data_IF_499759784233
#
_entry.id   IF_499759784233
#
_cell.length_a   1.000
_cell.length_b   1.000
_cell.length_c   1.000
_cell.angle_alpha   90.00
_cell.angle_beta   90.00
_cell.angle_gamma   90.00
#
_symmetry.space_group_name_H-M   'P 1'
#
loop_
_entity.id
_entity.type
_entity.pdbx_description
1 polymer ?
#
# COMPACT_ATOMS: atom_id res chain seq x y z
N UNK A 1 -22.75 11.06 4.00
CA UNK A 1 -22.22 10.45 2.16
C UNK A 1 -23.12 10.82 1.32
N UNK A 2 -22.46 11.05 0.07
CA UNK A 2 -23.00 10.77 -0.88
C UNK A 2 -22.79 9.74 -1.44
N UNK A 3 -23.61 8.69 -1.73
CA UNK A 3 -23.95 7.26 -2.01
C UNK A 3 -22.60 7.15 -3.38
N UNK A 4 -21.81 6.36 -3.26
CA UNK A 4 -20.37 6.42 -3.90
C UNK A 4 -20.63 5.30 -4.47
N UNK A 5 -20.27 5.68 -5.82
CA UNK A 5 -20.48 4.35 -7.03
C UNK A 5 -19.02 3.84 -7.55
N UNK A 6 -18.82 2.57 -7.32
CA UNK A 6 -17.87 1.86 -7.21
C UNK A 6 -17.43 1.40 -9.07
N UNK A 7 -16.90 1.63 -9.86
CA UNK A 7 -16.88 1.20 -11.38
C UNK A 7 -16.70 -0.38 -11.54
N UNK A 8 -17.56 -0.94 -11.81
CA UNK A 8 -16.95 -2.51 -12.45
C UNK A 8 -16.16 -2.64 -13.40
N UNK A 9 -14.91 -2.47 -13.93
CA UNK A 9 -14.08 -2.40 -15.02
C UNK A 9 -13.77 -4.07 -15.68
N UNK A 10 -14.53 -4.91 -15.27
CA UNK A 10 -14.39 -6.38 -15.22
C UNK A 10 -15.59 -6.46 -16.55
N UNK A 11 -17.33 -6.10 -16.05
CA UNK A 11 -18.50 -5.89 -16.83
C UNK A 11 -17.93 -5.36 -17.76
N UNK A 12 -17.34 -3.40 -17.64
CA UNK A 12 -16.80 -3.20 -18.54
C UNK A 12 -16.21 -3.81 -20.17
N UNK A 13 -15.25 -4.22 -19.87
CA UNK A 13 -14.47 -5.09 -20.39
C UNK A 13 -15.10 -6.77 -20.79
N UNK A 14 -16.58 -6.90 -20.83
CA UNK A 14 -17.43 -8.18 -21.28
C UNK A 14 -17.14 -9.30 -20.37
N UNK A 15 -16.66 -9.05 -18.88
CA UNK A 15 -16.43 -10.04 -18.31
C UNK A 15 -17.91 -10.15 -17.36
N UNK A 16 -17.78 -11.01 -17.29
CA UNK A 16 -19.40 -11.10 -16.19
C UNK A 16 -19.02 -10.91 -14.95
N UNK A 17 -20.06 -10.15 -14.10
CA UNK A 17 -19.63 -9.59 -12.64
C UNK A 17 -19.72 -11.09 -11.53
N UNK A 18 -20.57 -12.00 -12.02
CA UNK A 18 -20.52 -13.17 -11.34
C UNK A 18 -19.13 -13.80 -11.50
N UNK A 19 -18.27 -13.86 -12.60
CA UNK A 19 -16.94 -14.67 -13.04
C UNK A 19 -15.68 -13.77 -12.49
N UNK A 20 -16.06 -12.51 -12.53
CA UNK A 20 -14.99 -11.86 -11.99
C UNK A 20 -15.46 -11.77 -10.02
N UNK A 21 -16.51 -12.03 -9.56
CA UNK A 21 -16.90 -12.27 -8.30
C UNK A 21 -15.95 -13.67 -7.83
N UNK A 22 -16.49 -14.83 -8.24
CA UNK A 22 -16.07 -16.08 -8.22
C UNK A 22 -13.96 -16.07 -8.52
N UNK A 23 -13.77 -15.04 -9.36
CA UNK A 23 -12.34 -15.10 -9.35
C UNK A 23 -11.80 -14.68 -8.15
N UNK A 24 -12.35 -13.94 -7.60
CA UNK A 24 -12.11 -12.88 -6.01
C UNK A 24 -11.99 -13.65 -4.94
N UNK A 25 -13.33 -14.56 -4.77
CA UNK A 25 -13.36 -15.35 -3.86
C UNK A 25 -12.18 -16.34 -4.06
N UNK A 26 -11.95 -16.93 -5.37
CA UNK A 26 -10.88 -18.12 -5.28
C UNK A 26 -9.59 -17.52 -4.84
N UNK A 27 -9.30 -16.50 -5.35
CA UNK A 27 -7.93 -15.59 -5.03
C UNK A 27 -7.58 -15.41 -3.46
N UNK A 28 -9.09 -15.04 -2.81
CA UNK A 28 -8.68 -14.81 -1.18
C UNK A 28 -8.61 -16.38 -0.54
N UNK A 29 -9.31 -17.13 -1.31
CA UNK A 29 -9.22 -18.68 -0.57
C UNK A 29 -7.70 -19.06 -0.76
N UNK A 30 -7.22 -19.18 -2.07
CA UNK A 30 -6.13 -19.62 -2.57
C UNK A 30 -4.56 -18.42 -1.31
N UNK A 31 -5.05 -17.26 -1.13
CA UNK A 31 -4.23 -16.48 0.24
C UNK A 31 -3.97 -16.98 1.70
N UNK A 32 -5.57 -17.74 1.78
CA UNK A 32 -5.59 -18.14 3.45
C UNK A 32 -5.69 -19.49 3.37
N UNK A 33 -6.15 -19.95 2.19
CA UNK A 33 -6.10 -21.64 2.79
C UNK A 33 -5.87 -22.41 1.72
N UNK A 34 -5.57 -22.06 0.71
CA UNK A 34 -4.88 -22.71 -0.85
C UNK A 34 -3.31 -23.21 -0.53
N UNK A 35 -2.88 -23.97 -1.86
CA UNK A 35 -1.33 -24.66 -1.82
C UNK A 35 -0.57 -23.99 -1.65
N UNK A 36 -0.70 -22.80 -2.11
CA UNK A 36 0.27 -21.07 -2.16
C UNK A 36 0.23 -20.49 -1.25
N UNK A 37 -0.97 -20.60 0.06
CA UNK A 37 -1.38 -19.37 1.04
C UNK A 37 -0.06 -18.88 1.48
N UNK A 38 -0.07 -17.69 1.87
CA UNK A 38 0.86 -16.54 2.50
C UNK A 38 0.11 -16.96 3.68
N UNK A 39 -0.90 -17.05 4.55
CA UNK A 39 -1.59 -16.80 6.03
C UNK A 39 -1.00 -18.19 6.82
N UNK A 40 -0.55 -18.06 7.52
CA UNK A 40 -0.38 -19.06 8.99
C UNK A 40 -0.86 -18.89 10.05
N UNK A 41 -1.13 -19.74 11.54
CA UNK A 41 -1.69 -19.38 12.63
C UNK A 41 -0.67 -19.66 13.70
N UNK A 42 -0.52 -18.98 14.85
CA UNK A 42 0.08 -19.40 15.74
C UNK A 42 0.09 -19.71 17.03
N UNK A 43 -1.31 -19.51 16.90
CA UNK A 43 -2.43 -20.08 18.44
C UNK A 43 -4.06 -20.19 17.36
N UNK A 44 -5.15 -20.44 18.01
CA UNK A 44 -6.58 -20.14 17.70
C UNK A 44 -6.90 -19.24 17.29
N UNK A 45 -6.45 -18.27 18.45
CA UNK A 45 -6.64 -16.62 18.08
C UNK A 45 -6.03 -15.76 17.28
N UNK A 46 -5.00 -16.29 16.85
CA UNK A 46 -3.97 -15.26 15.95
C UNK A 46 -3.23 -16.18 14.67
N UNK A 47 -2.85 -14.58 14.25
CA UNK A 47 -2.64 -15.33 12.54
C UNK A 47 -1.82 -14.24 11.77
N UNK A 48 -1.11 -14.82 10.93
CA UNK A 48 -0.51 -13.75 10.30
C UNK A 48 0.12 -13.96 8.67
N UNK A 49 0.43 -13.51 8.05
CA UNK A 49 0.75 -13.08 6.62
C UNK A 49 2.06 -13.15 6.44
N UNK A 50 2.74 -14.12 5.79
CA UNK A 50 4.51 -14.70 5.69
C UNK A 50 4.68 -13.94 4.27
N UNK A 51 6.01 -13.00 4.33
CA UNK A 51 6.53 -12.67 3.09
C UNK A 51 7.35 -14.15 3.05
N UNK A 52 7.18 -14.61 2.61
CA UNK A 52 7.29 -15.97 1.94
C UNK A 52 9.04 -15.75 0.83
N UNK A 53 8.73 -14.28 0.71
CA UNK A 53 10.68 -14.27 -0.73
C UNK A 53 11.44 -14.33 0.82
N UNK A 54 11.23 -14.11 1.97
CA UNK A 54 12.04 -13.64 3.08
C UNK A 54 12.24 -14.20 4.50
N UNK A 55 10.99 -14.62 4.21
CA UNK A 55 10.69 -16.01 5.73
C UNK A 55 10.17 -15.05 6.91
N UNK A 56 9.67 -13.67 6.83
CA UNK A 56 9.14 -13.11 7.48
C UNK A 56 7.73 -12.34 7.51
N UNK A 57 7.43 -11.56 9.40
CA UNK A 57 6.17 -11.39 8.98
C UNK A 57 6.33 -9.56 9.10
N UNK A 58 5.48 -9.04 7.97
CA UNK A 58 5.37 -7.47 8.05
C UNK A 58 4.24 -7.01 8.23
N UNK A 59 4.70 -5.46 8.87
CA UNK A 59 3.31 -4.82 9.01
C UNK A 59 2.50 -4.27 7.54
N UNK A 60 3.45 -3.70 6.46
CA UNK A 60 2.89 -4.44 4.95
C UNK A 60 1.95 -5.45 5.10
N UNK A 61 1.74 -6.56 5.56
CA UNK A 61 1.11 -8.09 4.68
C UNK A 61 0.23 -7.95 6.13
N UNK A 62 0.49 -7.69 6.95
CA UNK A 62 -0.30 -7.80 8.19
C UNK A 62 -1.57 -6.80 7.81
N UNK A 63 -1.06 -5.52 7.49
CA UNK A 63 -2.18 -4.29 7.22
C UNK A 63 -2.82 -4.82 6.10
N UNK A 64 -2.36 -5.54 4.77
CA UNK A 64 -2.92 -5.59 4.09
C UNK A 64 -3.92 -6.27 4.23
N UNK A 65 -3.35 -7.89 4.87
CA UNK A 65 -4.37 -8.83 5.40
C UNK A 65 -5.52 -8.27 5.72
N UNK A 66 -5.51 -7.26 6.70
CA UNK A 66 -6.94 -7.37 7.67
C UNK A 66 -7.53 -6.08 6.51
N UNK A 67 -6.65 -5.29 5.78
CA UNK A 67 -7.80 -4.37 4.47
C UNK A 67 -8.39 -5.17 3.77
N UNK A 68 -7.75 -6.87 3.05
CA UNK A 68 -8.67 -7.47 2.46
C UNK A 68 -9.60 -8.48 3.66
N UNK A 69 -9.52 -8.71 4.23
CA UNK A 69 -10.38 -9.21 4.96
C UNK A 69 -11.53 -8.49 5.36
N UNK A 70 -11.60 -7.40 5.48
CA UNK A 70 -12.57 -6.09 5.78
C UNK A 70 -13.45 -5.89 4.48
N UNK A 71 -12.74 -5.81 3.50
CA UNK A 71 -13.40 -5.98 2.00
C UNK A 71 -14.25 -7.43 1.73
N UNK A 72 -13.40 -8.46 2.27
CA UNK A 72 -14.38 -9.72 1.84
C UNK A 72 -15.38 -10.37 2.98
N UNK A 73 -15.55 -9.30 3.54
CA UNK A 73 -16.25 -9.69 4.66
C UNK A 73 -16.10 -10.56 5.93
N UNK A 74 -14.55 -11.04 6.16
CA UNK A 74 -13.92 -11.95 6.99
C UNK A 74 -13.36 -11.35 7.92
N UNK A 75 -14.28 -11.73 8.95
CA UNK A 75 -13.93 -10.99 10.16
C UNK A 75 -13.11 -11.73 11.32
N UNK A 76 -13.27 -13.21 11.06
CA UNK A 76 -12.64 -14.06 11.84
C UNK A 76 -10.68 -13.74 11.25
N UNK A 77 -10.95 -13.57 10.03
CA UNK A 77 -9.38 -13.52 9.72
C UNK A 77 -8.71 -12.37 10.10
N UNK A 78 -9.61 -11.31 9.99
CA UNK A 78 -9.59 -10.29 10.55
C UNK A 78 -8.75 -9.99 11.77
N UNK A 79 -9.81 -10.34 12.54
CA UNK A 79 -9.65 -10.69 13.96
C UNK A 79 -8.50 -10.94 14.52
N UNK A 80 -8.13 -12.23 13.75
CA UNK A 80 -6.45 -12.76 13.93
C UNK A 80 -5.59 -11.95 13.81
N UNK A 81 -5.67 -11.56 12.61
CA UNK A 81 -4.73 -10.97 11.94
C UNK A 81 -3.94 -9.87 12.90
N UNK A 82 -5.55 -8.88 13.35
CA UNK A 82 -5.17 -7.83 14.38
C UNK A 82 -4.81 -8.37 15.36
N UNK A 83 -5.31 -9.24 16.41
CA UNK A 83 -4.13 -9.95 17.61
C UNK A 83 -3.16 -10.05 17.25
N UNK A 84 -2.63 -10.74 16.61
CA UNK A 84 -1.59 -11.38 16.19
C UNK A 84 -0.36 -9.82 15.90
N UNK A 85 -1.18 -8.96 15.20
CA UNK A 85 0.01 -7.63 15.41
C UNK A 85 0.23 -6.65 16.80
N UNK A 86 -1.14 -6.55 16.96
CA UNK A 86 -1.32 -5.96 18.50
C UNK A 86 -0.26 -6.53 19.34
N UNK A 87 -0.18 -8.01 19.23
CA UNK A 87 0.89 -8.37 20.30
C UNK A 87 1.96 -8.65 20.40
N UNK A 88 2.49 -9.11 19.34
CA UNK A 88 3.38 -8.90 18.61
C UNK A 88 4.35 -7.56 17.81
N UNK A 89 3.45 -6.54 17.26
CA UNK A 89 4.62 -5.92 16.69
C UNK A 89 4.71 -4.83 17.21
N UNK A 90 3.71 -4.22 18.20
CA UNK A 90 3.15 -3.42 18.98
C UNK A 90 4.01 -3.04 19.65
N UNK A 91 4.79 -1.81 19.72
CA UNK A 91 5.58 -0.77 20.54
C UNK A 91 4.49 -0.94 22.08
N UNK A 92 4.53 -1.06 22.85
CA UNK A 92 3.83 -0.69 24.47
C UNK A 92 4.78 0.97 24.98
N UNK A 93 5.89 0.84 24.68
CA UNK A 93 6.52 2.13 25.42
C UNK A 93 8.06 2.39 24.47
N UNK A 94 8.75 3.13 25.43
CA UNK A 94 9.78 3.42 24.93
C UNK A 94 9.52 4.44 23.77
N UNK A 95 10.47 4.80 22.48
CA UNK A 95 10.56 5.61 21.38
C UNK A 95 9.62 5.76 19.96
N UNK A 96 9.48 4.39 20.15
CA UNK A 96 8.15 3.72 19.48
C UNK A 96 7.04 3.59 19.75
N UNK A 97 6.81 3.87 20.95
CA UNK A 97 5.27 3.47 21.80
C UNK A 97 4.12 3.78 20.45
N UNK A 98 3.07 2.97 20.58
CA UNK A 98 1.80 2.82 19.83
C UNK A 98 2.70 2.54 18.47
N UNK A 99 3.61 2.39 18.24
CA UNK A 99 4.07 1.88 17.02
C UNK A 99 4.36 0.77 16.67
N UNK A 100 4.35 0.09 15.33
CA UNK A 100 4.27 -1.50 15.32
C UNK A 100 6.42 -1.80 14.80
N UNK A 101 6.85 -2.57 15.32
CA UNK A 101 7.86 -3.46 14.60
C UNK A 101 8.04 -3.89 13.78
N UNK A 102 8.52 -3.60 12.31
CA UNK A 102 8.38 -3.38 11.13
C UNK A 102 8.35 -4.92 10.34
N UNK A 103 9.19 -5.47 11.06
CA UNK A 103 9.49 -7.15 10.94
C UNK A 103 9.70 -8.20 11.79
N UNK A 104 9.15 -9.03 11.98
CA UNK A 104 8.78 -9.85 13.03
C UNK A 104 9.67 -11.44 12.24
N UNK A 105 9.86 -12.17 13.50
CA UNK A 105 10.15 -13.77 13.32
C UNK A 105 8.51 -14.33 13.04
N UNK A 106 8.20 -15.45 12.33
CA UNK A 106 7.14 -16.25 12.91
C UNK A 106 6.53 -16.56 14.01
N UNK A 107 7.45 -16.57 14.85
CA UNK A 107 6.98 -16.51 16.61
C UNK A 107 7.20 -15.10 17.33
N UNK A 108 6.73 -14.18 16.09
CA UNK A 108 6.67 -13.16 16.84
C UNK A 108 8.03 -11.79 17.35
N UNK A 109 9.06 -12.69 17.30
CA UNK A 109 10.33 -12.03 17.93
C UNK A 109 10.76 -10.68 17.11
N UNK A 110 10.56 -9.67 17.25
CA UNK A 110 11.03 -8.93 15.99
C UNK A 110 12.49 -8.64 15.45
N UNK A 111 12.26 -8.60 14.41
CA UNK A 111 13.99 -8.90 13.28
C UNK A 111 14.39 -7.29 13.26
N UNK A 112 13.73 -5.98 13.55
CA UNK A 112 13.73 -4.90 13.15
C UNK A 112 12.57 -4.23 14.68
N UNK A 113 13.58 -3.05 14.88
CA UNK A 113 12.42 -2.46 15.78
C UNK A 113 11.75 -1.02 15.57
N UNK A 114 12.10 -0.47 14.36
CA UNK A 114 11.46 0.69 13.76
C UNK A 114 10.09 0.41 13.31
N UNK A 115 9.42 1.35 12.80
CA UNK A 115 8.27 1.21 11.99
C UNK A 115 8.30 1.29 10.63
N UNK A 116 7.37 0.88 9.83
CA UNK A 116 7.32 1.22 8.37
C UNK A 116 6.22 1.89 8.11
N UNK A 117 5.68 3.07 7.78
CA UNK A 117 4.28 3.96 7.80
C UNK A 117 3.47 3.56 7.00
N UNK A 118 4.04 3.24 6.07
CA UNK A 118 2.94 2.21 5.47
C UNK A 118 2.09 1.47 5.84
N UNK A 119 2.60 0.59 6.83
CA UNK A 119 1.64 -0.66 7.60
C UNK A 119 0.85 0.14 8.96
N UNK A 120 1.15 1.39 9.39
CA UNK A 120 0.34 2.41 10.09
C UNK A 120 -0.84 2.81 9.65
N UNK A 121 -0.95 3.16 8.40
CA UNK A 121 -1.70 3.94 7.18
C UNK A 121 -2.54 2.91 7.35
N UNK A 122 -2.31 1.79 6.83
CA UNK A 122 -3.42 0.79 6.19
C UNK A 122 -3.80 -0.07 7.55
N UNK A 123 -3.23 -0.51 8.75
CA UNK A 123 -3.93 -1.01 9.66
C UNK A 123 -4.75 0.55 10.37
N UNK A 124 -4.52 1.68 10.46
CA UNK A 124 -5.68 2.32 11.00
C UNK A 124 -6.94 2.88 10.09
N UNK A 125 -6.40 2.54 8.80
CA UNK A 125 -7.81 2.17 7.49
C UNK A 125 -8.42 0.86 8.23
N UNK A 126 -8.21 -0.18 8.00
CA UNK A 126 -8.30 -1.32 8.09
C UNK A 126 -9.42 -1.38 9.46
N UNK A 127 -8.82 -0.99 10.44
CA UNK A 127 -9.38 -0.88 11.48
C UNK A 127 -10.50 0.19 11.56
N UNK A 128 -11.05 1.57 10.88
CA UNK A 128 -11.91 2.30 10.71
C UNK A 128 -12.97 1.41 9.69
N UNK A 129 -12.60 0.78 8.94
CA UNK A 129 -13.64 -0.24 7.99
C UNK A 129 -14.08 -0.99 9.11
N UNK A 130 -13.45 -1.67 10.28
CA UNK A 130 -13.42 -2.65 10.81
C UNK A 130 -14.97 -2.19 11.68
N UNK A 131 -14.62 -1.06 11.77
CA UNK A 131 -15.94 -0.22 12.88
C UNK A 131 -16.66 -0.22 12.44
N UNK A 132 -16.77 0.78 11.22
CA UNK A 132 -17.74 0.81 10.53
C UNK A 132 -18.74 -0.41 10.09
N UNK A 133 -18.38 -1.04 9.80
CA UNK A 133 -18.98 -2.67 9.16
C UNK A 133 -19.26 -3.54 10.43
N UNK A 134 -18.62 -3.56 11.17
CA UNK A 134 -18.78 -4.80 12.09
C UNK A 134 -19.50 -4.31 13.57
N UNK A 135 -18.99 -2.79 13.95
CA UNK A 135 -18.92 -1.99 15.41
C UNK A 135 -17.87 -2.41 16.09
N UNK A 136 -17.68 -1.98 17.00
CA UNK A 136 -16.89 -2.10 18.07
C UNK A 136 -16.62 -3.33 18.97
N UNK A 137 -15.86 -3.53 19.17
CA UNK A 137 -15.89 -5.26 20.45
C UNK A 137 -14.77 -4.19 21.65
N UNK A 138 -14.41 -5.45 22.62
CA UNK A 138 -13.40 -5.81 23.54
C UNK A 138 -11.97 -4.88 23.25
N UNK A 139 -11.27 -4.53 24.45
CA UNK A 139 -9.94 -4.23 23.35
C UNK A 139 -9.18 -5.80 23.27
N UNK A 140 -8.79 -5.92 22.21
CA UNK A 140 -7.82 -4.65 21.62
C UNK A 140 -9.11 -4.77 20.35
N UNK A 141 -10.20 -5.71 19.80
CA UNK A 141 -11.15 -5.36 18.82
C UNK A 141 -12.00 -4.09 18.85
N UNK A 142 -12.12 -3.11 19.80
CA UNK A 142 -11.80 -1.48 19.98
C UNK A 142 -11.62 -1.08 18.76
N UNK A 143 -11.89 -1.14 17.58
CA UNK A 143 -11.04 -1.10 16.36
C UNK A 143 -11.23 0.68 16.04
N UNK A 144 -12.03 1.30 16.40
CA UNK A 144 -12.31 3.04 16.21
C UNK A 144 -10.89 3.57 17.47
N UNK A 145 -11.22 3.26 18.50
CA UNK A 145 -10.06 3.79 19.51
C UNK A 145 -8.71 3.27 19.01
N UNK A 146 -8.36 1.61 18.40
CA UNK A 146 -7.10 1.13 17.77
C UNK A 146 -6.47 2.54 16.66
N UNK A 147 -7.68 2.23 15.81
CA UNK A 147 -7.35 3.37 14.67
C UNK A 147 -6.99 5.11 14.88
N UNK A 148 -7.91 5.46 15.95
CA UNK A 148 -7.33 6.61 16.68
C UNK A 148 -6.07 6.71 17.30
N UNK A 149 -5.87 5.78 18.30
CA UNK A 149 -4.39 5.34 18.67
C UNK A 149 -3.10 5.63 17.94
N UNK A 150 -3.04 4.80 16.80
CA UNK A 150 -2.08 5.06 15.78
C UNK A 150 -2.12 5.89 15.08
N UNK A 151 -2.89 6.79 14.51
CA UNK A 151 -3.09 8.44 13.83
C UNK A 151 -2.47 9.02 14.82
N UNK A 152 -2.61 9.45 16.18
CA UNK A 152 -2.18 10.06 17.21
C UNK A 152 -0.92 9.59 17.61
N UNK A 153 0.08 8.78 17.67
CA UNK A 153 1.03 8.17 17.49
C UNK A 153 1.86 8.86 16.02
N UNK A 154 0.99 8.54 14.86
CA UNK A 154 1.82 9.05 13.52
C UNK A 154 2.17 10.68 13.62
N UNK A 155 1.19 11.28 14.55
CA UNK A 155 1.33 12.58 13.91
C UNK A 155 2.20 13.45 15.34
N UNK A 156 2.02 12.76 16.62
CA UNK A 156 1.93 13.66 18.06
C UNK A 156 3.25 12.46 18.59
N UNK A 157 4.28 12.00 17.98
CA UNK A 157 5.15 10.76 18.64
C UNK A 157 6.05 11.80 18.92
N UNK A 158 7.16 12.01 19.69
CA UNK A 158 8.16 12.83 20.43
C UNK A 158 9.30 12.24 19.97
N UNK A 159 10.29 12.94 19.17
CA UNK A 159 11.76 12.11 18.96
C UNK A 159 12.24 12.15 20.27
N UNK A 160 13.03 11.04 20.61
CA UNK A 160 14.25 11.11 22.01
C UNK A 160 15.44 11.09 21.37
N UNK A 161 16.25 11.18 22.19
CA UNK A 161 17.83 10.57 22.12
C UNK A 161 18.28 9.41 22.95
N UNK A 162 18.74 8.01 21.95
CA UNK A 162 18.96 7.46 22.36
C UNK A 162 20.60 7.18 21.37
N UNK A 163 21.63 6.43 22.44
CA UNK A 163 23.10 6.20 22.15
C UNK A 163 23.19 7.54 21.03
N UNK A 164 22.84 9.18 21.13
CA UNK A 164 23.77 9.57 20.07
C UNK A 164 22.78 9.96 19.34
N UNK A 165 21.52 9.38 18.99
CA UNK A 165 20.55 9.67 18.25
C UNK A 165 19.59 9.55 17.89
N UNK A 166 18.74 10.48 17.16
CA UNK A 166 17.24 10.67 17.08
C UNK A 166 16.43 9.89 16.80
N UNK A 167 15.78 9.02 17.87
CA UNK A 167 15.16 7.75 17.38
C UNK A 167 13.73 8.09 17.96
N UNK A 168 12.85 7.35 17.03
CA UNK A 168 11.17 8.12 16.92
C UNK A 168 10.71 9.36 15.92
N UNK A 169 9.58 9.64 16.90
CA UNK A 169 8.97 10.80 16.19
C UNK A 169 7.70 10.69 15.35
N UNK A 170 7.33 11.63 14.59
CA UNK A 170 6.02 11.74 13.65
C UNK A 170 6.58 10.81 12.50
N UNK A 171 5.82 10.45 12.13
CA UNK A 171 5.75 9.88 10.55
C UNK A 171 5.75 10.85 9.90
N UNK A 172 5.02 12.37 9.45
CA UNK A 172 4.54 13.14 8.77
C UNK A 172 6.01 14.17 9.07
N UNK A 173 5.77 14.66 7.94
CA UNK A 173 7.02 15.74 8.24
C UNK A 173 6.21 16.67 8.86
N UNK A 174 6.40 17.79 9.88
CA UNK A 174 5.73 18.68 10.40
C UNK A 174 5.39 20.25 9.19
N UNK A 175 6.23 20.49 8.36
CA UNK A 175 6.25 21.97 7.60
C UNK A 175 5.46 21.53 6.88
N UNK A 176 5.71 20.19 5.73
CA UNK A 176 5.07 19.90 4.09
C UNK A 176 4.02 19.07 4.16
N UNK A 177 3.70 18.35 5.72
CA UNK A 177 2.63 17.43 5.49
C UNK A 177 2.94 16.10 4.86
N UNK A 178 3.66 16.16 4.34
CA UNK A 178 4.73 14.75 4.01
C UNK A 178 4.47 13.12 4.19
N UNK A 179 4.45 12.26 4.31
CA UNK A 179 4.73 11.24 4.92
C UNK A 179 6.03 10.93 4.59
N UNK A 180 7.07 10.16 5.96
CA UNK A 180 7.96 10.35 5.78
C UNK A 180 8.34 8.73 5.85
N UNK A 181 9.24 8.29 4.73
CA UNK A 181 10.24 6.93 5.06
C UNK A 181 10.09 5.87 6.14
N UNK A 182 10.60 6.81 7.04
CA UNK A 182 10.49 5.89 8.52
C UNK A 182 10.78 7.19 9.12
N UNK A 183 10.16 7.03 10.50
CA UNK A 183 9.83 8.50 11.44
C UNK A 183 11.52 9.34 11.30
N UNK A 184 12.71 9.00 11.74
CA UNK A 184 14.05 9.63 11.22
C UNK A 184 14.34 9.94 9.63
N UNK A 185 13.82 9.53 9.03
CA UNK A 185 14.03 9.90 7.94
C UNK A 185 13.81 11.50 7.07
N UNK A 186 14.60 12.15 6.53
CA UNK A 186 14.63 13.61 5.73
C UNK A 186 14.00 12.76 4.38
N UNK A 187 13.38 12.11 3.50
CA UNK A 187 12.93 12.02 2.68
C UNK A 187 11.71 10.66 3.03
N UNK A 188 11.16 10.86 1.43
CA UNK A 188 9.94 10.02 1.91
C UNK A 188 9.88 9.00 0.68
N UNK A 189 8.75 8.11 0.44
CA UNK A 189 8.64 6.77 -0.19
C UNK A 189 7.42 7.48 -1.33
N UNK A 190 7.21 7.32 -2.83
CA UNK A 190 6.13 7.99 -3.29
C UNK A 190 4.80 6.95 -2.90
N UNK A 191 4.95 5.59 -2.78
CA UNK A 191 4.32 4.72 -2.58
C UNK A 191 3.47 4.91 -1.26
N UNK A 192 4.28 5.71 -0.30
CA UNK A 192 3.50 5.99 1.00
C UNK A 192 2.18 6.76 1.04
N UNK A 193 2.35 7.53 -0.08
CA UNK A 193 1.09 8.58 -0.47
C UNK A 193 0.00 8.31 -0.79
N UNK A 194 -1.09 8.44 0.18
CA UNK A 194 -2.01 7.89 0.01
C UNK A 194 -3.32 8.64 0.57
N UNK A 195 -3.56 9.58 -0.89
CA UNK A 195 -4.22 11.16 -0.14
C UNK A 195 -5.86 10.50 0.23
N UNK A 196 -6.32 9.65 -0.34
CA UNK A 196 -7.65 8.47 0.05
C UNK A 196 -8.00 8.50 1.24
N UNK A 197 -6.93 8.10 2.07
CA UNK A 197 -6.92 7.48 3.43
C UNK A 197 -6.88 8.77 4.28
N UNK A 198 -6.10 10.05 4.09
CA UNK A 198 -5.82 10.72 4.55
C UNK A 198 -7.15 11.83 4.37
N UNK A 199 -7.97 12.04 3.53
CA UNK A 199 -9.28 12.73 3.02
C UNK A 199 -10.63 11.60 4.06
N UNK A 200 -9.96 10.33 4.23
CA UNK A 200 -11.07 9.94 5.11
C UNK A 200 -10.45 9.75 6.78
N UNK A 201 -9.13 9.96 6.98
CA UNK A 201 -8.88 10.22 8.05
C UNK A 201 -9.17 11.73 8.75
N UNK A 202 -9.45 12.77 7.50
CA UNK A 202 -10.14 13.82 7.91
C UNK A 202 -11.09 14.05 8.17
N UNK A 203 -11.89 12.99 8.53
CA UNK A 203 -13.32 12.77 9.00
C UNK A 203 -13.48 12.19 9.71
N UNK A 204 -12.57 11.46 10.44
CA UNK A 204 -12.54 9.95 11.37
C UNK A 204 -11.92 10.18 12.52
N UNK A 205 -10.50 10.63 12.48
CA UNK A 205 -9.46 11.06 13.08
C UNK A 205 -10.04 12.23 14.19
N UNK A 206 -9.52 12.41 15.56
CA UNK A 206 -9.59 13.32 16.39
C UNK A 206 -9.78 14.18 15.70
N UNK A 207 -10.87 15.39 16.33
CA UNK A 207 -11.25 16.12 15.68
C UNK A 207 -10.11 17.27 15.82
N UNK A 208 -8.83 17.41 16.27
CA UNK A 208 -8.17 18.12 16.34
C UNK A 208 -6.72 17.73 15.28
N UNK A 209 -6.96 16.98 14.90
CA UNK A 209 -6.00 16.57 14.09
C UNK A 209 -6.87 16.43 12.28
N UNK A 210 -8.01 16.67 12.15
CA UNK A 210 -8.76 16.80 10.79
C UNK A 210 -8.15 18.21 9.95
N UNK A 211 -7.49 19.22 10.62
CA UNK A 211 -7.11 20.32 9.54
C UNK A 211 -6.19 19.09 9.17
N UNK A 212 -5.08 18.92 9.73
CA UNK A 212 -3.92 18.23 9.53
C UNK A 212 -4.17 17.47 8.26
N UNK A 213 -4.87 16.39 8.33
CA UNK A 213 -5.42 15.23 7.50
C UNK A 213 -5.56 16.03 6.09
N UNK A 214 -6.63 16.82 6.43
CA UNK A 214 -6.58 17.43 5.01
C UNK A 214 -5.58 18.06 4.06
N UNK A 215 -4.62 18.67 5.30
CA UNK A 215 -3.65 18.96 4.56
C UNK A 215 -2.34 18.25 4.08
N UNK A 216 -2.43 17.01 4.71
CA UNK A 216 -1.57 16.18 4.16
C UNK A 216 -2.33 15.28 3.11
N UNK A 217 -3.52 15.13 2.67
CA UNK A 217 -4.41 14.88 1.68
C UNK A 217 -3.82 15.74 0.35
N UNK A 218 -3.49 16.44 0.60
CA UNK A 218 -3.93 17.78 -0.45
C UNK A 218 -2.28 18.03 -1.04
N UNK A 219 -1.44 18.05 0.09
CA UNK A 219 0.03 18.01 -0.32
C UNK A 219 0.21 16.87 -0.95
N UNK A 220 -0.40 15.84 -0.65
CA UNK A 220 0.13 14.25 -1.00
C UNK A 220 0.29 14.44 -2.56
N UNK A 221 -1.21 14.72 -2.84
CA UNK A 221 -1.38 14.69 -4.21
C UNK A 221 -0.71 16.05 -5.26
N UNK A 222 -0.39 17.00 -5.05
CA UNK A 222 0.72 17.80 -5.07
C UNK A 222 2.00 17.29 -5.52
N UNK A 223 2.55 16.47 -4.59
CA UNK A 223 3.85 15.51 -4.58
C UNK A 223 3.70 14.81 -5.37
N UNK A 224 3.10 13.95 -5.75
CA UNK A 224 2.61 12.92 -6.66
C UNK A 224 2.81 13.59 -7.96
N UNK A 225 2.32 14.59 -8.02
CA UNK A 225 2.43 15.43 -10.02
C UNK A 225 4.23 15.50 -9.92
N UNK A 226 4.81 15.70 -8.85
CA UNK A 226 6.23 15.82 -9.31
C UNK A 226 6.54 14.40 -9.04
N UNK A 227 6.51 13.80 -7.96
CA UNK A 227 7.38 12.45 -8.13
C UNK A 227 7.13 11.19 -9.59
N UNK A 228 5.74 11.68 -10.47
CA UNK A 228 5.83 11.09 -11.06
C UNK A 228 5.86 11.47 -12.76
N UNK A 229 6.51 10.63 -13.32
CA UNK A 229 7.38 11.34 -14.74
C UNK A 229 5.69 11.34 -15.78
N UNK A 230 5.66 12.58 -16.30
CA UNK A 230 4.95 13.07 -16.61
C UNK A 230 4.74 12.17 -18.15
N UNK A 231 5.67 11.67 -18.47
CA UNK A 231 5.83 10.95 -20.28
C UNK A 231 5.84 9.46 -19.68
N UNK A 232 6.29 9.10 -18.47
CA UNK A 232 5.66 7.35 -18.09
C UNK A 232 4.58 7.16 -17.23
N UNK A 233 4.58 8.00 -16.49
CA UNK A 233 3.39 7.63 -15.42
C UNK A 233 4.38 6.64 -14.23
N UNK A 234 5.54 6.34 -14.27
CA UNK A 234 6.78 6.28 -13.47
C UNK A 234 7.15 6.90 -12.35
N UNK A 235 7.15 6.26 -11.11
CA UNK A 235 7.83 7.07 -9.85
C UNK A 235 9.41 6.05 -9.35
N UNK A 236 9.70 7.24 -8.77
CA UNK A 236 11.13 6.21 -8.39
C UNK A 236 10.72 5.37 -6.69
N UNK A 237 11.48 4.46 -6.30
CA UNK A 237 10.98 4.36 -5.20
C UNK A 237 11.45 4.88 -3.80
N UNK A 238 12.29 5.80 -3.83
CA UNK A 238 12.44 6.59 -2.92
C UNK A 238 12.72 8.28 -3.51
N UNK A 239 11.90 8.91 -2.93
CA UNK A 239 12.52 10.40 -2.96
C UNK A 239 12.61 11.58 -2.09
N UNK A 240 12.73 12.79 -2.61
CA UNK A 240 12.95 13.93 -1.65
C UNK A 240 11.37 14.19 -1.41
N UNK A 241 11.05 15.33 -0.42
CA UNK A 241 10.28 15.85 -0.03
C UNK A 241 9.20 16.97 -1.28
N UNK A 242 10.92 17.25 -2.06
CA UNK A 242 10.24 18.20 -3.22
C UNK A 242 10.03 16.70 -4.81
N UNK A 243 9.56 15.62 -4.59
CA UNK A 243 9.60 14.61 -5.35
C UNK A 243 10.00 14.19 -6.17
N UNK A 244 11.48 14.70 -6.58
CA UNK A 244 12.70 14.13 -7.72
C UNK A 244 13.47 12.80 -6.63
N UNK A 245 13.98 11.58 -7.72
CA UNK A 245 14.71 10.88 -6.92
C UNK A 245 15.93 11.03 -5.85
N UNK A 246 16.23 10.38 -4.96
CA UNK A 246 17.04 11.07 -4.48
C UNK A 246 18.88 10.65 -4.54
N UNK A 247 19.27 11.43 -4.49
CA UNK A 247 20.63 11.68 -4.96
C UNK A 247 21.38 10.19 -4.38
N UNK A 248 21.83 9.48 -4.85
CA UNK A 248 23.17 8.40 -4.41
C UNK A 248 24.48 8.68 -4.17
N UNK A 249 24.55 9.11 -3.09
CA UNK A 249 26.29 9.80 -2.85
C UNK A 249 27.37 8.15 -3.47
N UNK A 250 28.71 9.20 -3.24
CA UNK A 250 29.36 8.20 -4.16
C UNK A 250 29.83 7.21 -3.46
N UNK A 251 30.14 7.42 -2.21
CA UNK A 251 30.25 6.10 -1.36
C UNK A 251 29.28 5.25 -1.40
N UNK A 252 27.82 5.20 -1.41
CA UNK A 252 27.23 4.21 -2.02
C UNK A 252 26.74 4.17 -3.67
N UNK A 253 27.32 4.41 -4.76
CA UNK A 253 27.36 3.92 -6.23
C UNK A 253 27.47 2.91 -6.45
N UNK A 254 28.46 1.70 -5.40
CA UNK A 254 28.79 0.12 -5.58
C UNK A 254 27.48 -0.63 -5.37
N UNK A 255 26.71 0.34 -4.30
CA UNK A 255 25.69 -0.49 -3.48
C UNK A 255 24.03 -0.40 -4.21
N UNK A 256 24.06 -1.55 -4.91
CA UNK A 256 22.34 -1.85 -6.25
C UNK A 256 21.54 -1.48 -5.20
N UNK A 257 21.64 -1.89 -4.19
CA UNK A 257 19.91 -1.52 -3.64
C UNK A 257 20.04 0.25 -3.58
N UNK A 258 21.19 0.99 -2.67
CA UNK A 258 21.31 2.44 -3.00
C UNK A 258 20.57 2.84 -4.15
N UNK A 259 20.94 2.03 -5.41
CA UNK A 259 20.90 2.96 -7.00
C UNK A 259 19.35 2.37 -6.81
N UNK A 260 19.08 1.40 -6.14
CA UNK A 260 17.29 0.85 -6.80
C UNK A 260 16.36 1.82 -6.48
N UNK A 261 16.79 2.61 -5.35
CA UNK A 261 15.96 3.54 -4.87
C UNK A 261 15.29 4.94 -5.75
N UNK A 262 16.51 4.89 -6.71
CA UNK A 262 16.61 6.49 -8.18
C UNK A 262 15.41 5.59 -8.97
N UNK A 263 14.91 3.73 -8.93
CA UNK A 263 14.84 3.47 -9.91
C UNK A 263 12.79 3.22 -10.13
N UNK A 264 12.20 2.88 -10.81
CA UNK A 264 10.78 2.44 -10.48
C UNK A 264 10.76 0.65 -10.15
N UNK A 265 10.92 0.85 -9.08
CA UNK A 265 11.17 -0.87 -8.24
C UNK A 265 10.15 -1.17 -7.58
N UNK A 266 10.17 -2.32 -7.05
CA UNK A 266 9.18 -2.85 -6.02
C UNK A 266 8.00 -1.64 -5.74
N UNK A 267 7.97 -1.30 -4.41
CA UNK A 267 7.04 -0.17 -3.34
C UNK A 267 6.35 0.80 -4.48
N UNK A 268 7.35 1.32 -5.71
CA UNK A 268 6.69 2.02 -6.63
C UNK A 268 5.99 1.95 -7.62
N UNK A 269 5.75 0.45 -7.15
CA UNK A 269 4.56 -0.08 -8.54
C UNK A 269 3.11 0.11 -7.70
N UNK A 270 3.27 0.30 -6.11
CA UNK A 270 2.08 1.10 -5.65
C UNK A 270 1.36 1.71 -5.69
N UNK A 271 2.16 3.05 -6.44
CA UNK A 271 1.65 4.34 -7.06
C UNK A 271 0.78 4.50 -7.94
N UNK A 272 0.44 3.52 -8.53
CA UNK A 272 -0.63 3.48 -9.67
C UNK A 272 -1.82 3.04 -9.14
N UNK A 273 -1.93 1.99 -8.04
CA UNK A 273 -3.06 1.64 -7.48
C UNK A 273 -3.72 2.41 -6.49
N UNK A 274 -2.64 3.35 -5.60
CA UNK A 274 -3.07 4.74 -5.15
C UNK A 274 -3.94 6.01 -5.64
N UNK A 275 -2.85 6.07 -6.80
CA UNK A 275 -3.53 7.10 -7.63
C UNK A 275 -5.24 6.61 -8.20
N UNK A 276 -5.21 5.60 -8.44
CA UNK A 276 -5.98 4.98 -9.20
C UNK A 276 -7.43 4.33 -8.09
N UNK A 277 -7.36 4.44 -6.68
CA UNK A 277 -8.02 4.32 -5.66
C UNK A 277 -8.42 5.94 -5.91
N UNK A 278 -7.47 6.93 -5.76
CA UNK A 278 -8.08 8.43 -4.80
C UNK A 278 -8.60 8.48 -6.08
N UNK A 279 -8.60 8.74 -7.06
CA UNK A 279 -9.76 8.75 -8.38
C UNK A 279 -11.02 8.18 -8.13
N UNK A 280 -10.98 7.02 -7.95
CA UNK A 280 -12.81 6.36 -7.49
C UNK A 280 -13.11 6.85 -6.48
N UNK A 281 -12.37 7.18 -5.56
CA UNK A 281 -13.12 7.33 -4.17
C UNK A 281 -13.45 8.84 -3.85
N UNK A 282 -13.02 9.67 -4.99
CA UNK A 282 -12.69 11.32 -4.50
C UNK A 282 -13.02 11.85 -6.01
N UNK A 283 -12.13 11.44 -6.69
CA UNK A 283 -11.92 12.00 -8.09
C UNK A 283 -12.23 13.57 -7.91
N UNK A 284 -11.21 13.75 -7.21
CA UNK A 284 -10.70 15.58 -6.87
C UNK A 284 -9.61 16.40 -7.62
N UNK A 285 -8.83 15.49 -8.16
CA UNK A 285 -7.68 15.76 -8.96
C UNK A 285 -8.01 15.46 -10.19
N UNK A 286 -8.01 15.95 -11.41
CA UNK A 286 -7.96 15.93 -12.94
C UNK A 286 -6.38 15.14 -13.38
N UNK A 287 -5.47 15.42 -12.56
CA UNK A 287 -4.22 15.18 -13.23
C UNK A 287 -4.24 13.77 -12.92
N UNK A 288 -4.61 13.18 -11.91
CA UNK A 288 -4.86 11.34 -12.19
C UNK A 288 -5.22 10.86 -13.37
N UNK A 289 -6.27 11.17 -14.12
CA UNK A 289 -6.50 10.61 -15.68
C UNK A 289 -5.22 11.01 -16.32
N UNK A 290 -4.53 11.75 -16.34
CA UNK A 290 -3.37 12.57 -17.34
C UNK A 290 -1.95 11.60 -17.07
N UNK A 291 -1.48 11.21 -15.76
CA UNK A 291 -1.11 10.43 -14.88
C UNK A 291 -1.55 8.86 -15.85
N UNK A 292 -2.79 8.01 -15.87
CA UNK A 292 -2.96 6.99 -15.79
C UNK A 292 -3.17 6.83 -17.56
N UNK A 293 -3.74 7.95 -18.38
CA UNK A 293 -3.11 7.87 -19.45
C UNK A 293 -1.63 7.86 -19.88
N UNK A 294 -0.98 8.49 -19.67
CA UNK A 294 0.66 8.74 -19.72
C UNK A 294 1.15 7.00 -19.31
N UNK A 295 0.66 6.40 -18.29
CA UNK A 295 1.30 5.16 -17.77
C UNK A 295 0.63 4.24 -18.92
N UNK A 296 -0.03 4.30 -19.19
CA UNK A 296 -0.53 2.65 -20.15
C UNK A 296 -0.39 3.33 -21.80
N UNK A 297 -0.20 4.30 -22.03
CA UNK A 297 0.37 4.97 -23.27
C UNK A 297 2.35 4.09 -23.33
N UNK A 298 2.95 4.35 -22.09
CA UNK A 298 4.17 3.88 -22.27
C UNK A 298 4.00 2.66 -21.93
N UNK A 299 3.56 1.83 -21.48
CA UNK A 299 2.82 0.01 -21.07
C UNK A 299 2.71 0.02 -22.78
N UNK A 300 1.95 0.18 -23.06
CA UNK A 300 1.63 -0.28 -24.95
C UNK A 300 2.96 0.06 -25.49
N UNK A 301 3.69 1.08 -25.69
CA UNK A 301 4.54 0.99 -26.32
C UNK A 301 5.75 0.02 -25.98
N UNK A 302 5.94 -0.05 -24.44
CA UNK A 302 6.99 -0.97 -24.22
C UNK A 302 6.55 -2.58 -23.68
N UNK A 303 5.99 -3.49 -24.66
CA UNK A 303 5.06 -4.54 -24.11
C UNK A 303 5.45 -5.67 -23.45
N UNK A 304 6.82 -5.46 -22.75
CA UNK A 304 7.63 -6.35 -22.25
C UNK A 304 8.47 -5.52 -21.03
N UNK A 305 8.15 -4.21 -20.46
CA UNK A 305 8.89 -3.53 -19.66
C UNK A 305 8.75 -4.35 -18.41
N UNK A 306 8.43 -5.12 -17.91
CA UNK A 306 8.35 -6.06 -16.99
C UNK A 306 9.27 -7.29 -16.81
N UNK A 307 10.26 -7.16 -17.82
CA UNK A 307 11.56 -7.87 -17.63
C UNK A 307 12.79 -7.10 -17.02
N UNK A 308 12.58 -5.46 -17.12
CA UNK A 308 14.01 -5.03 -16.38
C UNK A 308 13.48 -3.62 -15.42
N UNK A 309 14.57 -3.62 -14.80
CA UNK A 309 14.12 -2.84 -13.66
C UNK A 309 14.66 -0.93 -14.54
N UNK A 310 13.95 -0.14 -14.56
CA UNK A 310 13.83 1.34 -14.94
C UNK A 310 13.47 2.42 -14.79
N UNK A 311 14.50 3.63 -14.78
CA UNK A 311 13.97 4.88 -14.50
C UNK A 311 12.88 5.30 -14.29
N UNK A 312 12.65 6.32 -13.89
CA UNK A 312 10.89 7.12 -14.20
C UNK A 312 10.68 7.40 -15.23
N UNK A 313 11.81 7.88 -16.12
CA UNK A 313 12.15 7.97 -17.76
C UNK A 313 11.46 7.06 -18.79
N UNK A 314 11.32 5.49 -17.75
CA UNK A 314 11.15 4.44 -18.74
C UNK A 314 12.87 4.29 -19.57
N UNK A 315 14.06 4.47 -18.82
CA UNK A 315 15.31 4.51 -19.46
C UNK A 315 15.29 3.14 -18.56
N UNK A 316 16.56 1.79 -19.43
CA UNK A 316 16.78 0.65 -18.31
C UNK A 316 17.70 1.04 -17.90
N UNK A 317 17.50 0.52 -16.59
CA UNK A 317 18.69 0.48 -15.59
C UNK A 317 19.51 -0.59 -15.49
N UNK A 318 18.51 -1.68 -15.56
CA UNK A 318 19.67 -2.95 -15.31
C UNK A 318 18.72 -3.90 -16.42
N UNK A 319 19.15 -5.07 -17.25
CA UNK A 319 18.94 -5.78 -17.75
C UNK A 319 18.20 -7.15 -17.08
N UNK A 320 18.50 -7.38 -15.52
CA UNK A 320 17.62 -8.22 -14.59
C UNK A 320 16.27 -8.08 -14.96
N UNK A 321 15.80 -9.45 -14.86
CA UNK A 321 14.35 -9.90 -14.73
C UNK A 321 14.22 -9.21 -12.87
N UNK A 322 12.88 -8.34 -12.75
CA UNK A 322 12.15 -7.84 -11.63
C UNK A 322 11.65 -8.52 -10.99
N UNK A 323 11.98 -7.99 -9.79
CA UNK A 323 11.70 -9.03 -8.52
C UNK A 323 10.09 -9.46 -8.80
N UNK A 324 8.93 -8.65 -8.96
CA UNK A 324 7.65 -8.53 -8.85
C UNK A 324 6.68 -8.11 -9.81
N UNK A 325 6.84 -8.81 -10.92
CA UNK A 325 6.23 -8.91 -12.31
C UNK A 325 4.81 -8.93 -12.44
N UNK A 326 4.52 -9.64 -11.36
CA UNK A 326 2.81 -9.64 -11.25
C UNK A 326 2.32 -8.44 -10.82
N UNK A 327 2.81 -8.33 -9.96
CA UNK A 327 2.44 -7.17 -8.69
C UNK A 327 2.35 -5.61 -9.37
N UNK A 328 3.41 -5.49 -10.44
CA UNK A 328 3.77 -4.47 -11.68
C UNK A 328 2.33 -4.46 -12.26
N UNK A 329 2.65 -5.64 -13.40
CA UNK A 329 1.23 -5.43 -13.94
C UNK A 329 -0.03 -4.95 -13.55
N UNK A 330 -0.67 -6.02 -12.52
CA UNK A 330 -1.51 -5.77 -11.67
C UNK A 330 -1.78 -4.03 -11.23
N UNK A 331 -0.61 -3.57 -10.70
CA UNK A 331 -0.87 -1.74 -10.30
C UNK A 331 -1.16 -1.06 -11.79
N UNK A 332 -0.22 -1.29 -13.16
CA UNK A 332 -0.65 -0.73 -14.18
C UNK A 332 -2.19 -0.98 -14.59
N UNK A 333 -2.83 -2.54 -14.55
CA UNK A 333 -4.06 -2.71 -15.08
C UNK A 333 -5.37 -2.02 -14.08
N UNK A 334 -4.95 -1.80 -13.27
CA UNK A 334 -5.38 -0.68 -11.75
C UNK A 334 -5.18 0.43 -12.42
N UNK A 335 -4.59 0.70 -12.48
CA UNK A 335 -4.69 2.77 -13.49
C UNK A 335 -5.78 2.80 -14.36
N UNK A 336 -6.31 1.72 -15.19
CA UNK A 336 -7.71 2.04 -16.22
C UNK A 336 -8.95 2.33 -15.29
N UNK A 337 -8.41 2.58 -14.19
CA UNK A 337 -9.46 3.20 -13.14
C UNK A 337 -9.61 4.39 -13.40
N UNK A 338 -8.31 5.28 -13.33
CA UNK A 338 -8.56 6.98 -13.96
C UNK A 338 -8.63 7.16 -15.47
N UNK A 339 -8.06 5.66 -16.29
CA UNK A 339 -7.76 6.51 -17.95
C UNK A 339 -8.68 6.61 -18.67
N UNK A 340 -8.52 7.66 -19.98
CA UNK A 340 -9.86 7.62 -20.30
C UNK A 340 -9.75 7.06 -22.29
N UNK A 341 -8.17 6.49 -22.28
CA UNK A 341 -8.30 5.47 -23.32
C UNK A 341 -9.15 4.40 -23.57
N UNK A 342 -9.89 3.84 -24.21
CA UNK A 342 -10.77 3.05 -24.40
C UNK A 342 -9.65 1.54 -24.33
N UNK A 343 -8.61 1.45 -24.99
CA UNK A 343 -7.58 0.51 -24.91
C UNK A 343 -7.24 0.26 -23.38
N UNK A 344 -7.90 0.89 -22.42
CA UNK A 344 -7.91 0.32 -20.88
C UNK A 344 -8.33 -0.68 -20.61
N UNK A 345 -9.73 -1.08 -21.28
CA UNK A 345 -10.00 -2.54 -20.79
C UNK A 345 -9.28 -3.82 -21.47
N UNK A 346 -8.64 -2.86 -22.46
CA UNK A 346 -7.49 -4.55 -22.96
C UNK A 346 -6.44 -4.89 -21.89
N UNK A 347 -5.80 -3.93 -20.90
CA UNK A 347 -5.26 -4.50 -19.58
C UNK A 347 -5.77 -4.69 -19.01
N UNK A 348 -7.12 -4.47 -18.54
CA UNK A 348 -7.96 -5.21 -17.79
C UNK A 348 -8.53 -6.79 -18.06
N UNK A 349 -8.54 -7.16 -19.53
CA UNK A 349 -8.68 -8.26 -19.75
C UNK A 349 -7.57 -9.15 -19.27
N UNK A 350 -6.42 -8.34 -19.86
CA UNK A 350 -4.67 -9.06 -20.04
C UNK A 350 -4.78 -9.45 -18.00
N UNK A 351 -5.08 -8.77 -17.14
CA UNK A 351 -4.69 -9.00 -16.18
C UNK A 351 -5.77 -9.88 -14.98
N UNK A 352 -7.12 -9.94 -15.57
CA UNK A 352 -8.28 -11.24 -15.51
C UNK A 352 -7.20 -12.65 -15.95
N UNK A 353 -6.61 -12.52 -17.20
CA UNK A 353 -6.49 -14.21 -17.21
C UNK A 353 -4.92 -14.56 -16.69
N UNK A 354 -4.46 -13.60 -16.02
CA UNK A 354 -3.00 -13.89 -15.22
C UNK A 354 -3.31 -14.51 -13.94
N UNK A 355 -2.42 -16.07 -13.49
CA UNK A 355 -2.75 -16.42 -12.92
C UNK A 355 -1.81 -15.87 -11.43
N UNK A 356 -2.33 -16.13 -10.60
CA UNK A 356 -1.65 -15.84 -9.25
C UNK A 356 -0.47 -16.94 -8.99
N UNK A 357 0.76 -15.88 -8.31
CA UNK A 357 2.14 -16.60 -8.69
C UNK A 357 2.25 -17.42 -7.04
N UNK A 358 2.77 -18.69 -7.43
CA UNK A 358 3.01 -19.53 -6.73
C UNK A 358 4.65 -19.82 -6.49
N UNK A 359 5.41 -19.21 -6.53
CA UNK A 359 6.66 -19.34 -6.30
C UNK A 359 6.97 -18.69 -4.74
N UNK A 360 8.45 -18.72 -4.24
CA UNK A 360 8.70 -18.38 -3.60
C UNK A 360 8.87 -17.09 -2.86
N UNK A 361 8.64 -16.23 -4.18
CA UNK A 361 8.37 -14.13 -3.87
C UNK A 361 6.78 -14.45 -3.99
N UNK A 362 5.87 -15.22 -3.98
CA UNK A 362 4.13 -14.69 -4.27
C UNK A 362 3.78 -13.93 -3.80
N UNK A 363 3.85 -13.54 -2.16
CA UNK A 363 3.84 -12.84 -1.18
C UNK A 363 3.48 -11.41 -1.59
N UNK A 364 4.21 -10.39 -2.17
CA UNK A 364 4.19 -9.11 -2.50
C UNK A 364 3.39 -9.09 -3.58
N UNK A 365 3.53 -9.81 -4.74
CA UNK A 365 2.85 -9.72 -5.89
C UNK A 365 1.14 -9.82 -5.56
N UNK A 366 1.13 -11.24 -5.27
CA UNK A 366 -0.34 -11.58 -4.96
C UNK A 366 -1.11 -10.71 -3.99
N UNK A 367 -0.54 -9.63 -3.19
CA UNK A 367 -1.07 -8.64 -2.20
C UNK A 367 -1.52 -7.83 -3.59
N UNK A 368 -0.53 -7.28 -4.07
CA UNK A 368 -1.30 -6.38 -5.13
C UNK A 368 -2.12 -6.62 -6.09
N UNK A 369 -1.78 -7.72 -6.88
CA UNK A 369 -3.00 -8.69 -7.43
C UNK A 369 -3.71 -8.97 -6.67
N UNK A 370 -4.36 -8.90 -5.81
CA UNK A 370 -5.73 -9.14 -5.05
C UNK A 370 -6.49 -7.70 -4.92
N UNK A 371 -5.57 -6.57 -4.60
CA UNK A 371 -6.04 -5.43 -4.26
C UNK A 371 -6.65 -4.85 -5.63
N UNK A 372 -6.28 -5.25 -6.84
CA UNK A 372 -6.48 -5.02 -8.21
C UNK A 372 -7.38 -5.43 -8.61
N UNK A 373 -7.95 -6.89 -8.30
CA UNK A 373 -8.67 -7.76 -8.39
C UNK A 373 -10.03 -6.82 -7.66
N UNK A 374 -10.29 -6.54 -6.39
CA UNK A 374 -11.14 -5.66 -5.80
C UNK A 374 -11.40 -4.62 -6.28
N UNK A 375 -10.47 -4.25 -7.02
CA UNK A 375 -10.51 -2.06 -7.31
C UNK A 375 -10.96 -2.33 -8.82
N UNK A 376 -10.51 -3.31 -9.45
CA UNK A 376 -11.05 -3.55 -11.09
C UNK A 376 -12.81 -3.62 -11.14
N UNK A 377 -13.14 -5.27 -9.60
CA UNK A 377 -14.33 -5.44 -10.05
C UNK A 377 -15.59 -4.43 -8.70
N UNK A 378 -14.88 -2.95 -8.59
CA UNK A 378 -15.87 -2.41 -7.69
C UNK A 378 -16.29 -2.49 -6.37
N UNK A 379 -14.94 -3.67 -5.62
CA UNK A 379 -15.60 -4.41 -4.32
C UNK A 379 -14.32 -3.51 -3.46
N UNK A 380 -13.21 -2.76 -3.88
CA UNK A 380 -12.81 -2.00 -2.87
C UNK A 380 -13.48 -0.66 -2.69
N UNK A 381 -14.26 -1.03 -1.11
CA UNK A 381 -14.92 -0.06 -0.96
C UNK A 381 -14.76 0.51 0.18
N UNK A 382 -15.21 2.10 1.13
CA UNK A 382 -15.39 2.87 1.55
C UNK A 382 -16.25 2.41 2.70
N UNK A 383 -16.22 1.94 3.56
CA UNK A 383 -17.00 1.23 4.40
C UNK A 383 -17.37 2.85 5.73
#
# INVERSE_FOLDING_TARGET
>A
MKERTYPDLFAEAGIGSAVSEARTQEAWHELIRGDHRIYGETDPDTAYFTDTGNDDVRTEGMSYAMMMAVQMNDKVVFDKIWRWSFRYMRHEDGPYRDYFAWSCELDGRHRAEGPAPDGEEYFAMALFFASHRWGDGAPPLDYSVQAQRILRACVHSRPEMADGRVVGGPMWDPETRLIKFVPEADFTDPSYHLPHFYDLFALWADEDDRAFWREAARNSRRYLHVACSWRTGLAPNMSGFDGHPLPVPEAQKSNPWANLGRCYFSDAYRVAINIALDHVWFGCDPWQQDFADSLQRFVYKHPEPSEHVLYPDGQVFAEEPIMHPLGMKASWACASLAARDPRRLEAVRSFFNMPMRTDKRRYYDNCLYFFTLLALGGRYRVY
#
